data_IF_786864555923
#
_entry.id   IF_786864555923
#
_cell.length_a   1.000
_cell.length_b   1.000
_cell.length_c   1.000
_cell.angle_alpha   90.00
_cell.angle_beta   90.00
_cell.angle_gamma   90.00
#
_symmetry.space_group_name_H-M   'P 1'
#
loop_
_entity.id
_entity.type
_entity.pdbx_description
1 polymer ?
#
# COMPACT_ATOMS: atom_id res chain seq x y z
N UNK A 1 -18.97 -47.23 67.48
CA UNK A 1 -19.24 -46.86 65.83
C UNK A 1 -17.93 -47.20 64.76
N UNK A 2 -18.39 -47.37 63.42
CA UNK A 2 -17.58 -47.74 62.68
C UNK A 2 -15.95 -47.77 62.38
N UNK A 3 -15.13 -48.78 62.51
CA UNK A 3 -15.45 -49.89 61.54
C UNK A 3 -14.60 -49.19 60.39
N UNK A 4 -13.78 -50.12 59.31
CA UNK A 4 -13.18 -50.67 59.38
C UNK A 4 -11.41 -49.81 58.63
N UNK A 5 -10.17 -50.59 58.55
CA UNK A 5 -9.70 -52.13 58.69
C UNK A 5 -8.16 -51.89 58.50
N UNK A 6 -7.12 -52.67 58.78
CA UNK A 6 -6.63 -53.66 58.20
C UNK A 6 -6.21 -53.54 56.95
N UNK A 7 -4.84 -53.69 56.20
CA UNK A 7 -3.86 -54.57 56.33
C UNK A 7 -2.56 -54.02 55.60
N UNK A 8 -1.43 -53.84 56.09
CA UNK A 8 -0.12 -54.86 56.15
C UNK A 8 0.05 -55.25 54.83
N UNK A 9 1.29 -55.30 53.88
CA UNK A 9 2.49 -55.23 54.11
C UNK A 9 3.63 -54.80 52.72
N UNK A 10 4.61 -55.21 52.76
CA UNK A 10 5.95 -53.83 52.08
C UNK A 10 6.11 -54.51 50.95
N UNK A 11 7.56 -53.90 50.57
CA UNK A 11 8.67 -54.85 50.12
C UNK A 11 9.17 -53.01 48.84
N UNK A 12 10.80 -52.81 49.28
CA UNK A 12 12.29 -53.58 48.90
C UNK A 12 12.68 -52.37 47.72
N UNK A 13 13.79 -51.61 47.97
CA UNK A 13 14.93 -52.24 47.61
C UNK A 13 15.05 -52.67 45.98
N UNK A 14 16.07 -52.56 45.10
CA UNK A 14 17.06 -51.57 45.44
C UNK A 14 18.17 -50.94 44.24
N UNK A 15 18.89 -50.16 44.10
CA UNK A 15 19.92 -49.98 43.13
C UNK A 15 19.66 -49.73 41.77
N UNK A 16 20.78 -48.71 40.99
CA UNK A 16 21.85 -48.56 40.22
C UNK A 16 21.78 -49.57 39.02
N UNK A 17 22.53 -48.96 38.16
CA UNK A 17 23.71 -48.04 37.56
C UNK A 17 24.33 -47.17 36.27
N UNK A 18 25.12 -47.06 36.31
CA UNK A 18 26.00 -46.59 35.00
C UNK A 18 25.62 -47.12 33.63
N UNK A 19 25.60 -45.74 32.64
CA UNK A 19 26.86 -46.05 31.37
C UNK A 19 25.62 -45.03 30.74
N UNK A 20 26.36 -43.43 29.71
CA UNK A 20 27.90 -44.00 29.30
C UNK A 20 27.51 -42.68 27.56
N UNK A 21 28.05 -42.00 27.12
CA UNK A 21 28.47 -41.38 26.55
C UNK A 21 27.03 -41.21 25.43
N UNK A 22 26.83 -39.77 25.11
CA UNK A 22 25.68 -39.12 24.01
C UNK A 22 26.59 -38.14 23.85
N UNK A 23 27.27 -37.43 22.74
CA UNK A 23 27.39 -35.89 21.99
C UNK A 23 26.16 -34.90 22.18
N UNK A 24 26.15 -33.67 22.31
CA UNK A 24 25.08 -33.30 22.82
C UNK A 24 24.45 -33.23 21.24
N UNK A 25 24.15 -33.32 20.47
CA UNK A 25 23.09 -33.14 19.86
C UNK A 25 22.14 -31.94 20.59
N UNK A 26 21.88 -31.07 20.03
CA UNK A 26 20.88 -30.80 20.64
C UNK A 26 19.48 -31.06 19.66
N UNK A 27 18.07 -30.95 20.51
CA UNK A 27 17.06 -31.51 20.26
C UNK A 27 16.64 -30.64 19.29
N UNK A 28 15.90 -31.76 18.19
CA UNK A 28 15.16 -31.08 16.92
C UNK A 28 14.34 -29.98 17.18
N UNK A 29 13.70 -29.59 17.85
CA UNK A 29 12.84 -28.64 18.43
C UNK A 29 13.76 -27.44 18.28
N UNK A 30 15.12 -27.68 19.17
CA UNK A 30 15.89 -26.31 19.21
C UNK A 30 16.79 -25.98 17.61
N UNK A 31 16.92 -26.47 16.82
CA UNK A 31 17.57 -26.53 15.62
C UNK A 31 16.15 -26.26 14.64
N UNK A 32 14.87 -26.44 14.86
CA UNK A 32 14.06 -26.20 13.90
C UNK A 32 13.64 -25.05 14.15
N UNK A 33 13.54 -24.71 15.57
CA UNK A 33 13.24 -23.02 16.12
C UNK A 33 14.53 -22.49 16.02
N UNK A 34 15.54 -22.67 15.96
CA UNK A 34 16.65 -21.75 15.43
C UNK A 34 16.87 -21.56 13.54
N UNK A 35 16.26 -22.29 13.07
CA UNK A 35 16.08 -22.41 11.57
C UNK A 35 14.67 -21.45 11.37
N UNK A 36 13.78 -21.47 12.24
CA UNK A 36 12.55 -20.66 12.02
C UNK A 36 13.03 -19.01 12.25
N UNK A 37 14.21 -19.00 13.77
CA UNK A 37 14.44 -17.67 14.14
C UNK A 37 14.96 -17.16 13.24
N UNK A 38 16.25 -17.63 12.07
CA UNK A 38 17.01 -17.47 11.33
C UNK A 38 16.17 -16.62 10.07
N UNK A 39 15.06 -17.43 9.65
CA UNK A 39 13.96 -17.07 8.46
C UNK A 39 13.45 -15.87 8.88
N UNK A 40 12.71 -15.96 9.94
CA UNK A 40 12.18 -14.61 10.86
C UNK A 40 13.54 -13.30 10.95
N UNK A 41 14.57 -13.83 11.37
CA UNK A 41 15.29 -12.83 11.09
C UNK A 41 15.67 -12.30 10.14
N UNK A 42 16.22 -13.17 9.21
CA UNK A 42 16.32 -12.88 7.68
C UNK A 42 15.20 -11.57 7.58
N UNK A 43 14.14 -12.48 7.09
CA UNK A 43 12.63 -11.52 7.10
C UNK A 43 12.56 -10.34 7.69
N UNK A 44 12.52 -10.33 8.71
CA UNK A 44 12.90 -8.89 9.92
C UNK A 44 13.98 -8.17 9.82
N UNK A 45 15.04 -8.66 9.12
CA UNK A 45 16.40 -7.43 8.84
C UNK A 45 16.20 -6.82 6.94
N UNK A 46 15.27 -7.92 6.40
CA UNK A 46 14.93 -7.17 5.19
C UNK A 46 13.34 -5.97 5.51
N UNK A 47 12.96 -6.30 6.40
CA UNK A 47 11.99 -5.25 7.02
C UNK A 47 12.90 -3.85 7.76
N UNK A 48 13.81 -4.51 8.48
CA UNK A 48 14.74 -3.42 9.15
C UNK A 48 15.88 -2.53 8.70
N UNK A 49 15.90 -3.09 7.25
CA UNK A 49 16.93 -2.52 6.39
C UNK A 49 15.66 -1.39 5.41
N UNK A 50 15.71 -0.26 6.03
CA UNK A 50 15.00 0.67 4.98
C UNK A 50 16.00 0.88 3.85
N UNK A 51 16.76 0.57 3.17
CA UNK A 51 16.67 0.52 2.00
C UNK A 51 16.49 -0.18 0.94
N UNK A 52 15.44 -1.27 0.88
CA UNK A 52 14.24 -1.81 0.31
C UNK A 52 13.93 -0.08 -0.20
N UNK A 53 13.65 0.12 -1.51
CA UNK A 53 12.58 1.08 -1.93
C UNK A 53 11.42 0.83 -1.25
N UNK A 54 10.44 1.30 -0.87
CA UNK A 54 9.12 1.02 -0.09
C UNK A 54 8.58 0.76 -1.16
N UNK A 55 8.64 1.30 -2.69
CA UNK A 55 7.99 1.31 -3.05
C UNK A 55 8.07 -0.25 -3.96
N UNK A 56 9.16 -0.92 -3.70
CA UNK A 56 9.33 -2.26 -4.64
C UNK A 56 8.67 -3.57 -3.51
N UNK A 57 8.16 -2.63 -2.33
CA UNK A 57 7.34 -3.45 -1.67
C UNK A 57 5.87 -3.46 -2.01
N UNK A 58 5.59 -2.64 -2.70
CA UNK A 58 4.19 -2.51 -2.64
C UNK A 58 3.64 -3.30 -4.08
N UNK A 59 2.74 -3.65 -4.20
CA UNK A 59 2.01 -4.64 -5.40
C UNK A 59 1.79 -3.43 -6.18
N UNK A 60 1.58 -3.67 -7.81
CA UNK A 60 0.96 -2.54 -8.65
C UNK A 60 0.10 -1.26 -8.35
N UNK A 61 -1.35 -2.20 -7.85
CA UNK A 61 -2.52 -1.60 -7.54
C UNK A 61 -2.09 -0.61 -5.82
N UNK A 62 -1.00 -0.85 -5.24
CA UNK A 62 -0.84 -0.46 -3.92
C UNK A 62 0.18 1.41 -4.28
N UNK A 63 0.80 0.87 -5.49
CA UNK A 63 1.68 1.82 -6.23
C UNK A 63 0.88 3.01 -7.17
N UNK A 64 0.05 2.77 -7.36
CA UNK A 64 -1.35 3.51 -8.08
C UNK A 64 -1.66 4.32 -6.83
N UNK A 65 -2.25 3.56 -6.04
CA UNK A 65 -3.51 4.34 -4.89
C UNK A 65 -2.23 5.18 -4.02
N UNK A 66 -0.97 4.73 -4.05
CA UNK A 66 0.45 5.63 -3.40
C UNK A 66 0.24 6.99 -4.03
N UNK A 67 0.47 6.55 -5.14
CA UNK A 67 -0.10 7.77 -6.45
C UNK A 67 -0.55 9.18 -6.71
N UNK A 68 -1.76 8.34 -6.45
CA UNK A 68 -3.14 9.21 -6.26
C UNK A 68 -3.21 9.63 -4.92
N UNK A 69 -3.25 9.32 -3.86
CA UNK A 69 -3.09 9.60 -2.45
C UNK A 69 -2.32 11.24 -2.72
N UNK A 70 -0.58 10.77 -3.11
CA UNK A 70 0.52 11.81 -3.45
C UNK A 70 -0.11 13.42 -4.28
N UNK A 71 -0.78 13.11 -5.47
CA UNK A 71 -1.84 14.28 -5.91
C UNK A 71 -2.09 14.76 -4.87
N UNK A 72 -3.13 14.24 -4.37
CA UNK A 72 -3.91 14.76 -3.22
C UNK A 72 -2.98 15.48 -2.41
N UNK A 73 -2.21 15.05 -1.90
CA UNK A 73 -1.37 16.24 -1.13
C UNK A 73 -0.24 17.13 -1.16
N UNK A 74 0.31 16.88 -2.38
CA UNK A 74 0.16 17.89 -3.41
C UNK A 74 -0.40 18.92 -3.45
N UNK A 75 -1.29 18.85 -3.80
CA UNK A 75 -2.23 19.81 -4.18
C UNK A 75 -3.17 20.48 -2.63
N UNK A 76 -3.25 20.12 -1.84
CA UNK A 76 -2.99 20.27 -0.44
C UNK A 76 -1.84 21.29 0.11
N UNK A 77 -0.68 20.93 -0.36
CA UNK A 77 0.39 21.56 0.18
C UNK A 77 0.52 22.87 -0.51
N UNK A 78 -0.05 23.30 -1.87
CA UNK A 78 0.16 24.14 -2.80
C UNK A 78 -1.33 25.24 -1.98
N UNK A 79 -2.22 24.58 -1.62
CA UNK A 79 -3.62 25.12 -1.26
C UNK A 79 -2.83 25.93 0.04
N UNK A 80 -2.07 25.28 1.11
CA UNK A 80 -1.59 25.67 2.16
C UNK A 80 -0.84 26.74 2.04
N UNK A 81 0.42 26.79 0.91
CA UNK A 81 1.37 27.71 0.29
C UNK A 81 0.75 29.14 -0.37
N UNK A 82 -0.37 28.66 -0.93
CA UNK A 82 -1.21 29.97 -1.35
C UNK A 82 -1.68 31.21 -0.17
N UNK A 83 -2.32 30.11 0.92
CA UNK A 83 -2.73 30.45 2.39
C UNK A 83 -1.48 31.42 2.80
N UNK A 84 -0.22 30.78 2.94
CA UNK A 84 0.86 31.72 3.90
C UNK A 84 1.08 32.95 3.06
N UNK A 85 0.77 32.85 1.54
CA UNK A 85 1.36 33.68 0.48
C UNK A 85 0.33 35.05 1.09
N UNK A 86 -1.24 34.49 0.90
CA UNK A 86 -2.18 35.60 1.20
C UNK A 86 -2.28 36.17 2.75
N UNK A 87 -1.55 35.50 3.57
CA UNK A 87 -1.08 36.17 5.05
C UNK A 87 -0.27 36.47 4.95
N UNK A 88 1.09 36.35 4.15
CA UNK A 88 1.67 37.61 4.22
C UNK A 88 1.90 38.62 3.72
N UNK A 89 0.73 38.84 2.57
CA UNK A 89 0.08 39.99 1.89
C UNK A 89 -0.55 40.88 2.86
N UNK A 90 -1.30 39.95 3.77
CA UNK A 90 -2.10 40.72 4.74
C UNK A 90 -1.78 41.67 6.06
N UNK A 91 -0.67 40.50 6.52
CA UNK A 91 0.21 41.40 7.76
C UNK A 91 1.75 41.73 7.55
N UNK A 92 2.01 41.40 6.19
CA UNK A 92 3.66 42.71 6.17
C UNK A 92 3.11 43.79 4.97
N UNK A 93 3.45 44.41 6.21
CA UNK A 93 3.02 46.17 5.69
C UNK A 93 4.20 46.78 4.91
N UNK A 94 5.13 45.90 4.87
CA UNK A 94 6.57 46.49 4.33
C UNK A 94 6.34 46.18 2.50
N UNK A 95 5.29 45.80 2.22
CA UNK A 95 5.52 45.12 0.92
C UNK A 95 4.82 46.09 0.13
N UNK A 96 5.38 46.77 -1.07
CA UNK A 96 4.83 47.81 -1.62
C UNK A 96 3.56 46.80 -2.34
N UNK A 97 3.11 47.81 -2.94
CA UNK A 97 1.85 47.56 -3.47
C UNK A 97 1.84 46.50 -4.98
N UNK A 98 2.76 46.94 -5.60
CA UNK A 98 3.65 45.98 -6.84
C UNK A 98 3.67 44.39 -6.52
N UNK A 99 4.80 44.54 -5.10
CA UNK A 99 4.98 43.23 -4.32
C UNK A 99 3.93 42.94 -4.22
N UNK A 100 2.70 43.29 -3.48
CA UNK A 100 1.30 42.53 -3.15
C UNK A 100 0.79 41.85 -4.34
N UNK A 101 0.88 42.99 -5.48
CA UNK A 101 0.21 42.58 -6.91
C UNK A 101 0.83 41.35 -7.40
N UNK A 102 2.09 41.07 -7.48
CA UNK A 102 3.17 40.03 -7.80
C UNK A 102 2.56 38.77 -6.94
N UNK A 103 2.63 38.93 -5.53
CA UNK A 103 1.75 37.83 -4.52
C UNK A 103 0.74 37.31 -4.79
N UNK A 104 -0.04 38.36 -4.99
CA UNK A 104 -1.31 37.91 -5.23
C UNK A 104 -1.56 37.00 -6.28
N UNK A 105 -1.21 37.31 -7.03
CA UNK A 105 -1.46 36.58 -8.56
C UNK A 105 -0.43 34.84 -8.62
N UNK A 106 0.32 34.70 -7.59
CA UNK A 106 1.28 33.41 -7.42
C UNK A 106 0.41 32.71 -6.21
N UNK A 107 -0.73 33.54 -5.28
CA UNK A 107 -1.69 32.93 -4.25
C UNK A 107 -2.82 32.21 -5.46
N UNK A 108 -3.19 33.15 -5.98
CA UNK A 108 -4.64 32.61 -7.08
C UNK A 108 -3.89 31.96 -7.90
N UNK A 109 -2.56 31.47 -8.42
CA UNK A 109 -2.35 30.51 -9.51
C UNK A 109 -2.07 29.50 -8.59
N UNK A 110 -1.42 29.13 -7.49
CA UNK A 110 -1.42 28.16 -6.30
C UNK A 110 -2.70 27.78 -6.25
N UNK A 111 -3.82 28.40 -5.63
CA UNK A 111 -5.40 28.01 -5.49
C UNK A 111 -5.79 27.09 -6.75
N UNK A 112 -5.86 27.90 -7.82
CA UNK A 112 -6.39 27.16 -9.14
C UNK A 112 -5.29 26.24 -9.09
N UNK A 113 -4.11 25.78 -9.14
CA UNK A 113 -3.61 24.71 -8.94
C UNK A 113 -3.73 23.54 -7.86
N UNK A 114 -4.16 24.19 -6.30
CA UNK A 114 -4.41 23.21 -5.77
C UNK A 114 -5.85 22.89 -5.62
N UNK A 115 -6.45 23.28 -6.48
CA UNK A 115 -8.17 23.21 -5.90
C UNK A 115 -8.54 22.06 -6.28
N UNK A 116 -8.76 21.36 -5.71
CA UNK A 116 -9.87 19.56 -5.42
C UNK A 116 -11.04 19.62 -6.28
N UNK A 117 -11.35 18.53 -6.48
CA UNK A 117 -12.64 18.83 -7.99
C UNK A 117 -13.54 19.01 -6.23
N UNK A 118 -13.69 18.75 -5.15
CA UNK A 118 -14.95 19.41 -4.26
C UNK A 118 -15.14 20.96 -4.35
N UNK A 119 -14.03 21.56 -4.07
CA UNK A 119 -13.68 22.90 -4.45
C UNK A 119 -14.05 23.07 -5.36
N UNK A 120 -13.83 22.66 -6.40
CA UNK A 120 -14.15 23.20 -7.98
C UNK A 120 -16.06 23.14 -8.02
N UNK A 121 -16.38 21.92 -7.36
CA UNK A 121 -17.92 21.64 -7.54
C UNK A 121 -18.47 22.64 -6.62
N UNK A 122 -18.07 23.24 -5.56
CA UNK A 122 -18.29 24.03 -4.54
C UNK A 122 -18.53 25.82 -5.22
N UNK A 123 -17.37 26.10 -5.93
CA UNK A 123 -17.23 26.93 -6.87
C UNK A 123 -18.41 27.23 -7.77
N UNK A 124 -18.58 25.73 -8.55
CA UNK A 124 -19.77 25.60 -9.60
C UNK A 124 -21.35 26.12 -8.90
N UNK A 125 -21.13 25.49 -7.70
CA UNK A 125 -22.55 25.83 -7.42
C UNK A 125 -22.77 27.08 -6.28
N UNK A 126 -21.79 27.75 -6.20
CA UNK A 126 -21.58 29.47 -5.83
C UNK A 126 -21.88 30.25 -6.76
N UNK A 127 -21.20 30.04 -8.44
CA UNK A 127 -21.77 30.83 -9.26
C UNK A 127 -23.36 30.38 -10.02
N UNK A 128 -23.63 29.38 -9.86
CA UNK A 128 -25.25 28.71 -10.31
C UNK A 128 -25.91 29.83 -9.29
N UNK A 129 -25.57 29.98 -7.95
CA UNK A 129 -26.62 30.41 -7.00
C UNK A 129 -26.74 32.04 -7.42
N UNK A 130 -25.71 32.44 -8.06
CA UNK A 130 -25.81 33.86 -8.19
C UNK A 130 -26.33 33.89 -9.47
N UNK A 131 -26.73 33.33 -10.85
CA UNK A 131 -27.60 33.45 -11.49
C UNK A 131 -28.77 32.80 -11.34
N UNK A 132 -29.29 32.07 -10.38
CA UNK A 132 -30.30 31.17 -9.79
C UNK A 132 -31.06 33.02 -8.96
N UNK A 133 -30.49 33.58 -8.04
CA UNK A 133 -30.69 34.64 -7.81
C UNK A 133 -31.03 35.55 -9.00
N UNK A 134 -30.15 36.13 -9.54
CA UNK A 134 -30.29 36.79 -10.72
C UNK A 134 -32.04 36.97 -11.26
N UNK A 135 -31.66 35.67 -11.68
CA UNK A 135 -33.03 35.24 -12.39
C UNK A 135 -34.54 35.37 -11.91
N UNK A 136 -34.38 35.03 -10.58
CA UNK A 136 -35.28 35.82 -9.18
C UNK A 136 -35.54 36.77 -8.66
N UNK A 137 -35.06 37.91 -9.50
CA UNK A 137 -35.07 38.99 -9.19
C UNK A 137 -36.39 39.57 -9.87
N UNK A 138 -37.29 40.15 -8.90
CA UNK A 138 -38.55 40.81 -9.56
C UNK A 138 -38.09 42.14 -10.28
N UNK A 139 -37.05 42.51 -10.22
CA UNK A 139 -36.36 43.92 -10.66
C UNK A 139 -35.38 43.62 -12.24
N UNK A 140 -35.37 42.08 -12.64
CA UNK A 140 -34.70 41.94 -13.71
C UNK A 140 -35.37 42.12 -14.61
N UNK A 141 -35.03 42.91 -15.96
CA UNK A 141 -35.43 42.05 -17.33
C UNK A 141 -36.05 41.12 -17.79
N UNK A 142 -36.97 40.78 -18.80
CA UNK A 142 -37.49 39.30 -19.16
C UNK A 142 -36.24 38.61 -19.81
N UNK A 143 -35.21 39.59 -20.73
CA UNK A 143 -34.15 38.90 -21.13
C UNK A 143 -33.14 38.42 -20.48
N UNK A 144 -32.86 39.41 -19.00
CA UNK A 144 -32.26 39.31 -18.11
C UNK A 144 -32.37 37.48 -17.93
N UNK A 145 -33.66 37.86 -17.35
CA UNK A 145 -33.92 36.11 -16.38
C UNK A 145 -33.92 34.81 -17.81
N UNK A 146 -33.69 35.40 -18.92
CA UNK A 146 -33.65 34.33 -19.96
C UNK A 146 -32.16 34.00 -19.89
N UNK A 147 -31.32 35.10 -19.97
CA UNK A 147 -29.86 34.60 -19.98
C UNK A 147 -29.48 34.52 -18.38
N UNK A 148 -30.22 34.58 -17.62
CA UNK A 148 -29.94 33.67 -16.20
C UNK A 148 -30.16 32.29 -16.24
N UNK A 149 -31.13 31.83 -16.92
CA UNK A 149 -32.02 30.73 -16.74
C UNK A 149 -30.90 29.96 -17.82
N UNK A 150 -30.66 30.15 -18.94
CA UNK A 150 -29.19 29.87 -19.88
C UNK A 150 -27.89 29.14 -18.64
N UNK A 151 -27.92 30.69 -18.46
CA UNK A 151 -26.49 30.26 -17.40
C UNK A 151 -26.51 29.74 -16.40
N UNK A 152 -27.74 29.19 -15.98
CA UNK A 152 -28.01 28.02 -14.91
C UNK A 152 -27.98 26.79 -15.50
N UNK A 153 -28.13 26.47 -16.68
CA UNK A 153 -28.10 25.48 -17.13
C UNK A 153 -27.07 25.09 -17.62
N UNK A 154 -26.20 25.86 -18.44
CA UNK A 154 -24.67 25.66 -18.58
C UNK A 154 -24.18 25.40 -16.87
N UNK A 155 -24.05 25.72 -15.89
CA UNK A 155 -23.24 25.33 -14.47
C UNK A 155 -24.24 24.03 -13.97
N UNK A 156 -25.56 23.61 -14.35
CA UNK A 156 -26.20 22.50 -13.96
C UNK A 156 -25.71 21.31 -15.12
N UNK A 157 -25.07 21.29 -16.33
CA UNK A 157 -24.29 20.64 -16.90
C UNK A 157 -23.03 20.53 -16.92
N UNK A 158 -22.28 21.24 -16.12
CA UNK A 158 -21.08 21.49 -15.76
C UNK A 158 -20.20 20.68 -14.38
N UNK A 159 -21.62 20.90 -13.15
CA UNK A 159 -21.90 20.02 -12.50
C UNK A 159 -22.03 18.86 -11.84
N UNK A 160 -23.04 18.38 -13.15
CA UNK A 160 -23.33 16.61 -13.52
C UNK A 160 -21.74 16.19 -14.09
N UNK A 161 -21.48 16.54 -15.44
CA UNK A 161 -20.00 16.45 -15.47
C UNK A 161 -18.79 16.06 -14.48
N UNK A 162 -18.93 17.08 -13.52
CA UNK A 162 -17.70 17.13 -12.94
C UNK A 162 -18.03 15.92 -11.95
N UNK A 163 -19.46 15.91 -11.34
CA UNK A 163 -19.59 14.70 -10.29
C UNK A 163 -19.50 13.36 -11.24
N UNK A 164 -19.86 13.23 -12.22
CA UNK A 164 -19.50 11.81 -13.18
C UNK A 164 -18.11 11.96 -12.97
N UNK A 165 -17.26 12.54 -13.56
CA UNK A 165 -15.50 12.42 -13.54
C UNK A 165 -15.48 12.13 -11.81
N UNK A 166 -15.46 12.71 -10.74
CA UNK A 166 -15.80 12.27 -9.34
C UNK A 166 -15.87 10.91 -9.03
N UNK A 167 -17.28 10.46 -9.88
CA UNK A 167 -17.52 9.31 -9.58
C UNK A 167 -16.43 8.09 -10.30
N UNK A 168 -16.55 8.30 -11.15
CA UNK A 168 -15.33 7.47 -12.40
C UNK A 168 -13.87 7.11 -11.41
N UNK A 169 -13.67 8.25 -10.72
CA UNK A 169 -12.53 8.22 -10.01
C UNK A 169 -12.77 7.50 -8.80
N UNK A 170 -13.78 7.95 -7.71
CA UNK A 170 -13.85 6.79 -6.97
C UNK A 170 -13.83 5.48 -7.24
N UNK A 171 -14.83 5.38 -8.16
CA UNK A 171 -14.65 3.50 -8.53
C UNK A 171 -13.31 2.84 -8.63
N UNK A 172 -12.89 4.04 -9.77
CA UNK A 172 -11.52 3.34 -9.89
C UNK A 172 -10.61 3.50 -9.25
N UNK A 173 -10.25 4.15 -8.03
CA UNK A 173 -9.85 4.02 -6.59
C UNK A 173 -10.34 2.52 -5.66
N UNK A 174 -11.60 2.64 -5.85
CA UNK A 174 -12.16 1.40 -5.13
C UNK A 174 -11.76 0.16 -5.91
N UNK A 175 -11.30 -0.13 -7.22
CA UNK A 175 -10.84 -1.13 -7.98
C UNK A 175 -9.47 -1.79 -7.49
N UNK A 176 -8.76 -0.15 -7.94
CA UNK A 176 -7.22 -0.45 -7.13
C UNK A 176 -7.67 -1.10 -5.85
N UNK A 177 -7.88 -0.52 -4.81
CA UNK A 177 -7.83 -1.11 -3.28
C UNK A 177 -8.38 -2.56 -3.47
N UNK A 178 -9.60 -3.01 -4.58
CA UNK A 178 -10.01 -4.55 -4.55
C UNK A 178 -8.71 -5.12 -5.05
N UNK A 179 -7.91 -4.60 -6.20
CA UNK A 179 -6.64 -5.47 -6.29
C UNK A 179 -6.04 -5.24 -5.37
N UNK A 180 -5.21 -4.51 -5.03
CA UNK A 180 -4.00 -4.39 -3.86
C UNK A 180 -3.86 -5.75 -3.07
N UNK A 181 -5.82 -5.83 -2.71
CA UNK A 181 -6.14 -6.69 -1.41
C UNK A 181 -5.76 -8.30 -2.11
N UNK A 182 -6.40 -8.11 -3.50
CA UNK A 182 -6.30 -9.56 -4.03
C UNK A 182 -4.63 -9.40 -4.81
N UNK A 183 -4.05 -8.82 -5.29
CA UNK A 183 -2.74 -8.97 -5.92
C UNK A 183 -1.36 -9.53 -4.29
N UNK A 184 -2.07 -8.87 -3.22
CA UNK A 184 -1.51 -9.09 -1.76
C UNK A 184 -1.60 -10.77 -1.40
N UNK A 185 -3.06 -11.22 -1.28
CA UNK A 185 -3.20 -12.51 -1.77
C UNK A 185 -3.16 -13.36 -2.26
N UNK A 186 -2.13 -13.40 -3.63
CA UNK A 186 -1.63 -13.89 -4.12
C UNK A 186 -0.52 -14.01 -4.02
N UNK A 187 0.38 -12.68 -3.58
CA UNK A 187 1.81 -12.82 -3.13
C UNK A 187 1.71 -14.15 -1.74
N UNK A 188 0.77 -13.73 -0.56
CA UNK A 188 0.71 -14.73 0.69
C UNK A 188 0.25 -15.63 0.22
N UNK A 189 -0.15 -16.50 -0.83
CA UNK A 189 -0.23 -18.04 -1.44
C UNK A 189 0.43 -18.61 -1.72
N UNK A 190 1.45 -17.54 -2.81
CA UNK A 190 2.52 -18.02 -3.33
C UNK A 190 3.33 -18.20 -2.40
N UNK A 191 3.94 -17.18 -1.26
CA UNK A 191 4.40 -17.53 -0.35
C UNK A 191 4.36 -18.89 0.71
N UNK A 192 3.06 -19.32 1.18
CA UNK A 192 2.51 -20.35 1.61
C UNK A 192 3.02 -21.61 1.13
N UNK A 193 2.64 -21.47 -0.51
CA UNK A 193 2.87 -22.78 -1.51
C UNK A 193 4.52 -22.77 -1.52
N UNK A 194 5.49 -21.78 -0.75
CA UNK A 194 6.85 -22.13 -1.32
C UNK A 194 7.10 -22.21 0.19
N UNK A 195 6.67 -21.93 1.15
CA UNK A 195 6.32 -22.21 2.94
C UNK A 195 6.56 -24.07 2.73
N UNK A 196 5.36 -24.24 2.40
CA UNK A 196 4.72 -26.30 2.30
C UNK A 196 5.51 -26.54 1.81
N UNK A 197 6.38 -26.46 0.45
CA UNK A 197 7.19 -27.07 -0.19
C UNK A 197 8.53 -27.34 0.48
N UNK A 198 8.97 -26.02 1.54
CA UNK A 198 10.24 -26.26 2.33
C UNK A 198 9.67 -26.72 3.59
N UNK A 199 8.55 -27.13 4.16
CA UNK A 199 8.44 -27.99 5.10
C UNK A 199 7.91 -29.58 4.32
N UNK A 200 7.71 -29.73 3.61
CA UNK A 200 7.78 -31.33 2.67
C UNK A 200 9.07 -31.74 2.46
N UNK A 201 10.07 -30.34 1.98
CA UNK A 201 11.27 -30.56 2.05
C UNK A 201 12.41 -30.97 3.51
N UNK A 202 11.96 -30.31 4.30
CA UNK A 202 12.44 -30.48 6.12
C UNK A 202 11.55 -31.96 6.41
N UNK A 203 10.73 -32.43 6.08
CA UNK A 203 10.11 -33.80 6.69
C UNK A 203 10.16 -35.18 5.72
N UNK A 204 10.67 -35.23 4.53
CA UNK A 204 10.99 -35.88 3.33
C UNK A 204 12.50 -36.01 3.75
N UNK A 205 13.11 -35.42 4.39
CA UNK A 205 14.26 -35.50 4.75
C UNK A 205 14.64 -36.46 6.27
N UNK A 206 15.35 -37.36 5.96
CA UNK A 206 15.53 -38.46 7.10
C UNK A 206 15.75 -37.62 8.84
N UNK A 207 15.08 -38.23 9.52
CA UNK A 207 14.40 -37.16 11.07
C UNK A 207 16.37 -37.11 11.73
N UNK A 208 16.91 -36.83 10.95
CA UNK A 208 17.89 -36.91 11.84
C UNK A 208 18.06 -34.84 11.22
N UNK A 209 18.30 -33.94 12.21
CA UNK A 209 18.04 -32.42 11.60
C UNK A 209 19.40 -32.06 10.97
N UNK A 210 20.38 -32.70 11.01
CA UNK A 210 21.32 -32.35 10.14
C UNK A 210 21.26 -32.66 8.87
N UNK A 211 20.38 -33.64 8.45
CA UNK A 211 19.86 -33.87 7.09
C UNK A 211 18.68 -32.84 6.36
N UNK A 212 17.81 -32.47 7.13
CA UNK A 212 16.95 -31.26 7.09
C UNK A 212 17.63 -29.87 6.68
N UNK A 213 18.90 -29.58 7.51
CA UNK A 213 19.35 -28.27 7.34
C UNK A 213 20.09 -28.24 6.43
N UNK A 214 20.42 -29.34 5.76
CA UNK A 214 21.60 -29.61 4.82
C UNK A 214 20.52 -29.55 3.78
N UNK A 215 19.57 -30.50 3.28
CA UNK A 215 18.32 -29.93 2.38
C UNK A 215 17.97 -28.98 1.99
N UNK A 216 17.29 -27.84 3.19
CA UNK A 216 17.26 -26.35 3.57
C UNK A 216 18.38 -25.45 2.78
N UNK A 217 19.62 -25.41 2.92
CA UNK A 217 20.94 -25.00 2.10
C UNK A 217 20.94 -25.02 0.65
N UNK A 218 20.23 -26.67 0.56
CA UNK A 218 20.59 -27.54 -0.80
C UNK A 218 19.32 -26.36 -1.82
N UNK A 219 18.01 -26.52 -0.80
CA UNK A 219 16.85 -25.35 -1.27
C UNK A 219 17.27 -24.07 -1.76
N UNK A 220 18.04 -23.30 -0.75
CA UNK A 220 18.08 -21.85 -0.86
C UNK A 220 18.70 -21.99 -1.98
N UNK A 221 20.14 -22.65 -2.27
CA UNK A 221 21.05 -22.31 -2.67
C UNK A 221 20.40 -22.90 -3.96
N UNK A 222 19.47 -23.80 -4.60
CA UNK A 222 19.25 -23.79 -5.85
C UNK A 222 17.95 -23.02 -6.22
N UNK A 223 17.18 -22.76 -5.04
CA UNK A 223 16.20 -21.25 -5.56
C UNK A 223 16.99 -19.77 -5.65
N UNK A 224 17.94 -19.82 -5.18
CA UNK A 224 18.95 -18.35 -5.88
C UNK A 224 19.70 -18.79 -6.84
N UNK A 225 19.96 -19.97 -7.25
CA UNK A 225 20.59 -19.98 -8.79
C UNK A 225 19.27 -20.18 -9.66
N UNK A 226 18.49 -20.90 -9.54
CA UNK A 226 17.18 -20.32 -10.35
C UNK A 226 16.47 -19.02 -10.45
N UNK A 227 16.41 -18.28 -9.65
CA UNK A 227 16.41 -16.65 -9.83
C UNK A 227 17.53 -15.97 -10.80
N UNK A 228 18.49 -16.39 -10.19
CA UNK A 228 20.00 -15.95 -11.43
C UNK A 228 19.70 -16.08 -12.60
N UNK A 229 19.67 -17.26 -12.69
CA UNK A 229 19.11 -17.93 -14.40
C UNK A 229 17.67 -17.10 -14.72
N UNK A 230 16.84 -17.48 -14.14
CA UNK A 230 15.67 -16.53 -14.50
C UNK A 230 16.11 -14.93 -15.14
N UNK A 231 16.90 -14.54 -13.90
CA UNK A 231 17.15 -12.85 -14.74
C UNK A 231 18.17 -12.37 -15.65
N UNK A 232 18.96 -13.48 -15.97
CA UNK A 232 19.91 -13.90 -16.89
C UNK A 232 18.97 -14.45 -18.30
N UNK A 233 17.94 -15.04 -18.21
CA UNK A 233 17.08 -15.05 -19.44
C UNK A 233 16.13 -13.89 -20.08
N UNK A 234 15.52 -13.22 -18.91
CA UNK A 234 15.34 -12.02 -19.36
C UNK A 234 16.12 -10.80 -20.11
N UNK A 235 17.30 -10.79 -19.65
CA UNK A 235 18.24 -9.80 -20.36
C UNK A 235 18.76 -10.87 -21.14
N UNK A 236 18.85 -12.12 -21.17
CA UNK A 236 19.48 -12.75 -23.24
C UNK A 236 17.82 -13.20 -23.66
N UNK A 237 16.85 -12.57 -23.48
CA UNK A 237 15.47 -12.55 -24.85
C UNK A 237 16.03 -11.85 -25.81
N UNK A 238 15.93 -12.59 -27.12
CA UNK A 238 16.91 -11.69 -27.72
C UNK A 238 15.51 -10.56 -28.70
N UNK A 239 16.46 -9.61 -29.35
CA UNK A 239 15.70 -8.69 -29.61
C UNK A 239 15.75 -9.53 -31.55
N UNK A 240 14.32 -9.69 -31.50
CA UNK A 240 13.86 -10.17 -33.34
C UNK A 240 12.59 -10.86 -33.08
N UNK A 241 11.53 -10.66 -33.91
CA UNK A 241 11.34 -9.96 -34.57
C UNK A 241 10.22 -8.80 -35.05
N UNK A 242 10.52 -7.80 -35.34
CA UNK A 242 9.49 -6.69 -36.24
C UNK A 242 8.95 -7.53 -37.58
N UNK A 243 7.41 -7.67 -36.99
CA UNK A 243 6.90 -8.24 -37.77
C UNK A 243 5.76 -6.79 -38.81
N UNK A 244 6.50 -6.16 -39.94
CA UNK A 244 5.60 -5.22 -40.67
C UNK A 244 4.69 -6.00 -40.96
N UNK A 245 3.21 -5.88 -40.46
CA UNK A 245 2.10 -6.14 -41.75
C UNK A 245 1.46 -5.37 -42.43
N UNK A 246 1.77 -3.87 -43.53
CA UNK A 246 0.80 -3.47 -43.90
C UNK A 246 0.30 -4.47 -44.99
N UNK A 247 -1.21 -4.14 -45.10
CA UNK A 247 -2.13 -4.09 -46.22
C UNK A 247 -3.22 -3.85 -45.63
#
# INVERSE_FOLDING_TARGET
MRIQGTSSFPGSETHSIIHGTQARRKPPEAILSRAAEVFISKRGAQLQKGDTDMDALLTPAELALAADQKEIDDKREKKSQAADIEARIRTDVTLSDEDKSVLQKQADKLKKEGMTDEDRLAQLYRERGVWEKRSMSDTAAPDEKIAAGSMIVHYDGRIDNLRRTMQEKETHKMHLRTQAVQERADLEAAAQKEQEKIDDAIIGASGDDASALETLLRYEAQRKAAKDNAAVREDAAPAGQSQTSST
#
